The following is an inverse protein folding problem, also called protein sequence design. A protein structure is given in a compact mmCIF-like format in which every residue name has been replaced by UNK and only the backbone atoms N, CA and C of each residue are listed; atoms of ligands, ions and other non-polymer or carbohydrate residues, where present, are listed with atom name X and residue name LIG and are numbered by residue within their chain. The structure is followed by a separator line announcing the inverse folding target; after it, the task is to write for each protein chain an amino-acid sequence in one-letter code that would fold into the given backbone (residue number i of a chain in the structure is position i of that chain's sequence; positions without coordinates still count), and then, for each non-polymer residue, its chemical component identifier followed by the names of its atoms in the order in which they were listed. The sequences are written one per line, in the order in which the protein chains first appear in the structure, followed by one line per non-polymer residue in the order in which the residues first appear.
data_IF_729237096519
#
_entry.id   IF_729237096519
#
_cell.length_a   1.000
_cell.length_b   1.000
_cell.length_c   1.000
_cell.angle_alpha   90.00
_cell.angle_beta   90.00
_cell.angle_gamma   90.00
#
_symmetry.space_group_name_H-M   'P 1'
#
loop_
_entity.id
_entity.type
_entity.pdbx_description
1 polymer ?
#
# COMPACT_ATOMS: atom_id res chain seq x y z
N UNK A 1 -14.32 -44.01 -46.13
CA UNK A 1 -13.06 -44.75 -46.12
C UNK A 1 -13.55 -45.43 -44.96
N UNK A 2 -13.56 -46.70 -44.23
CA UNK A 2 -13.06 -47.56 -43.12
C UNK A 2 -13.73 -46.98 -41.51
N UNK A 3 -15.31 -47.40 -41.15
CA UNK A 3 -15.12 -48.66 -40.33
C UNK A 3 -13.88 -48.80 -39.70
N UNK A 4 -13.36 -49.02 -38.36
CA UNK A 4 -14.31 -50.13 -37.24
C UNK A 4 -14.19 -49.64 -35.97
N UNK A 5 -15.00 -49.50 -35.42
CA UNK A 5 -15.48 -50.66 -34.42
C UNK A 5 -14.51 -50.66 -32.91
N UNK A 6 -14.68 -50.28 -31.72
CA UNK A 6 -15.43 -50.91 -31.00
C UNK A 6 -14.47 -51.87 -29.56
N UNK A 7 -14.62 -52.43 -28.79
CA UNK A 7 -14.58 -52.95 -27.84
C UNK A 7 -14.40 -52.88 -26.06
N UNK A 8 -15.08 -53.09 -25.30
CA UNK A 8 -16.24 -53.83 -24.43
C UNK A 8 -16.31 -53.67 -23.48
N UNK A 9 -17.69 -53.45 -22.55
CA UNK A 9 -17.94 -53.60 -21.23
C UNK A 9 -17.94 -55.29 -20.34
N UNK A 10 -17.27 -55.31 -19.58
CA UNK A 10 -17.79 -56.44 -18.14
C UNK A 10 -18.49 -56.32 -17.68
N UNK A 11 -20.00 -56.83 -17.41
CA UNK A 11 -20.49 -57.33 -16.34
C UNK A 11 -20.41 -57.65 -15.30
N UNK A 12 -20.96 -57.09 -14.12
CA UNK A 12 -21.69 -57.94 -13.34
C UNK A 12 -22.96 -58.19 -12.65
N UNK A 13 -24.02 -59.15 -13.10
CA UNK A 13 -25.48 -59.27 -12.74
C UNK A 13 -25.57 -58.76 -10.91
N UNK A 14 -26.86 -58.24 -10.59
CA UNK A 14 -27.90 -59.06 -9.95
C UNK A 14 -28.91 -58.34 -9.49
N UNK A 15 -30.14 -58.36 -9.71
CA UNK A 15 -31.30 -58.27 -8.92
C UNK A 15 -31.71 -56.93 -7.88
N UNK A 16 -33.12 -56.74 -8.43
CA UNK A 16 -34.08 -56.13 -7.86
C UNK A 16 -34.25 -55.28 -6.63
N UNK A 17 -35.02 -54.38 -6.73
CA UNK A 17 -35.84 -53.76 -5.90
C UNK A 17 -35.56 -51.96 -5.86
N UNK A 18 -36.52 -51.29 -6.54
CA UNK A 18 -37.60 -50.55 -5.85
C UNK A 18 -36.69 -49.01 -5.26
N UNK A 19 -37.02 -48.12 -5.90
CA UNK A 19 -37.40 -46.44 -6.03
C UNK A 19 -37.12 -45.45 -6.33
N UNK A 20 -37.85 -44.12 -7.19
CA UNK A 20 -37.31 -43.31 -8.56
C UNK A 20 -36.46 -42.10 -8.08
N UNK A 21 -35.37 -41.29 -8.45
CA UNK A 21 -34.82 -40.27 -8.35
C UNK A 21 -36.50 -39.24 -8.53
N UNK A 22 -36.16 -38.27 -7.33
CA UNK A 22 -36.95 -37.05 -7.41
C UNK A 22 -36.50 -35.85 -8.18
N UNK A 23 -36.27 -35.84 -9.27
CA UNK A 23 -36.40 -34.08 -9.29
C UNK A 23 -37.62 -33.74 -9.07
N UNK A 24 -37.05 -31.99 -8.20
CA UNK A 24 -38.02 -31.11 -8.14
C UNK A 24 -37.24 -29.62 -8.88
N UNK A 25 -38.32 -29.19 -9.58
CA UNK A 25 -38.32 -28.15 -10.27
C UNK A 25 -38.31 -26.33 -9.40
N UNK A 26 -37.50 -25.92 -10.31
CA UNK A 26 -38.33 -24.24 -10.03
C UNK A 26 -39.42 -23.91 -9.88
N UNK A 27 -39.67 -23.37 -8.91
CA UNK A 27 -40.45 -21.94 -9.93
C UNK A 27 -40.16 -20.75 -9.29
N UNK A 28 -40.38 -20.12 -10.62
CA UNK A 28 -40.54 -18.40 -10.66
C UNK A 28 -41.76 -17.91 -10.38
N UNK A 29 -42.32 -16.98 -9.45
CA UNK A 29 -43.31 -16.10 -9.68
C UNK A 29 -43.43 -14.97 -8.87
N UNK A 30 -43.22 -13.51 -9.37
CA UNK A 30 -44.09 -11.95 -8.83
C UNK A 30 -43.51 -11.64 -7.53
N UNK A 31 -43.15 -10.28 -7.61
CA UNK A 31 -43.13 -8.89 -7.93
C UNK A 31 -44.09 -8.72 -6.59
N UNK A 32 -43.46 -8.10 -5.57
CA UNK A 32 -43.77 -7.41 -4.13
C UNK A 32 -43.31 -5.86 -4.08
N UNK A 33 -44.04 -5.12 -4.45
CA UNK A 33 -43.42 -3.47 -4.56
C UNK A 33 -43.77 -3.11 -2.91
N UNK A 34 -43.08 -2.16 -1.67
CA UNK A 34 -43.85 -1.61 -0.70
C UNK A 34 -42.77 0.10 -0.60
N UNK A 35 -43.90 1.04 -1.41
CA UNK A 35 -43.85 2.28 -1.46
C UNK A 35 -44.95 2.40 -0.24
N UNK A 36 -45.02 3.52 0.44
CA UNK A 36 -46.06 4.51 1.47
C UNK A 36 -45.65 4.06 3.19
N UNK A 37 -45.03 5.09 3.64
CA UNK A 37 -45.68 5.75 4.79
C UNK A 37 -44.32 6.44 5.12
N UNK A 38 -44.68 8.42 5.34
CA UNK A 38 -45.34 8.85 5.54
C UNK A 38 -45.75 10.36 4.67
N UNK A 39 -46.51 10.79 3.96
CA UNK A 39 -46.48 12.34 3.38
C UNK A 39 -47.54 12.77 4.81
N UNK A 40 -47.28 14.37 5.13
CA UNK A 40 -48.01 14.82 3.91
C UNK A 40 -47.64 16.88 3.34
N UNK A 41 -47.45 16.73 1.87
CA UNK A 41 -47.37 18.21 1.69
C UNK A 41 -46.43 19.85 2.05
N UNK A 42 -46.00 19.98 1.03
CA UNK A 42 -45.97 21.36 -0.12
C UNK A 42 -46.17 22.70 0.97
N UNK A 43 -45.88 23.80 0.14
CA UNK A 43 -45.32 24.28 -1.28
C UNK A 43 -44.28 25.15 -1.56
N UNK A 44 -44.04 25.03 -3.09
CA UNK A 44 -42.90 26.23 -3.80
C UNK A 44 -43.49 27.55 -3.86
N UNK A 45 -42.24 28.14 -3.76
CA UNK A 45 -42.51 29.66 -3.98
C UNK A 45 -41.10 29.49 -5.50
N UNK A 46 -41.80 29.95 -6.80
CA UNK A 46 -40.82 30.44 -7.82
C UNK A 46 -41.04 32.19 -8.29
N UNK A 47 -39.65 32.53 -8.52
CA UNK A 47 -39.47 33.64 -9.63
C UNK A 47 -38.04 33.85 -9.99
N UNK A 48 -37.93 33.17 -11.28
CA UNK A 48 -37.55 33.91 -12.34
C UNK A 48 -36.90 35.41 -12.50
N UNK A 49 -35.75 34.98 -13.12
CA UNK A 49 -34.96 35.75 -14.04
C UNK A 49 -34.77 37.53 -14.50
N UNK A 50 -34.14 38.27 -15.12
CA UNK A 50 -32.86 37.83 -15.80
C UNK A 50 -31.71 38.75 -16.07
N UNK A 51 -30.61 38.88 -16.16
CA UNK A 51 -30.05 39.71 -17.15
C UNK A 51 -28.32 40.21 -16.36
N UNK A 52 -27.24 39.97 -17.69
CA UNK A 52 -26.49 40.85 -17.72
C UNK A 52 -24.98 39.99 -17.80
N UNK A 53 -24.27 40.18 -18.62
CA UNK A 53 -22.62 39.79 -18.69
C UNK A 53 -21.72 40.79 -18.52
N UNK A 54 -20.83 40.07 -17.80
CA UNK A 54 -19.33 40.46 -17.67
C UNK A 54 -18.00 39.99 -16.77
N UNK A 55 -17.41 39.67 -18.13
CA UNK A 55 -15.83 39.14 -17.98
C UNK A 55 -14.99 39.65 -16.94
N UNK A 56 -14.07 38.78 -16.19
CA UNK A 56 -13.04 39.32 -16.04
C UNK A 56 -12.48 40.29 -14.96
N UNK A 57 -12.31 40.50 -13.67
CA UNK A 57 -10.68 41.19 -12.99
C UNK A 57 -10.71 39.87 -11.69
N UNK A 58 -9.07 40.04 -11.65
CA UNK A 58 -8.34 39.39 -10.50
C UNK A 58 -8.14 39.44 -9.13
N UNK A 59 -8.34 39.08 -7.77
CA UNK A 59 -7.73 39.03 -7.10
C UNK A 59 -6.61 38.34 -6.26
N UNK A 60 -6.05 38.45 -6.87
CA UNK A 60 -4.70 38.03 -6.25
C UNK A 60 -4.31 38.05 -4.98
N UNK A 61 -4.38 37.06 -3.82
CA UNK A 61 -4.06 36.99 -2.82
C UNK A 61 -2.75 36.35 -2.66
N UNK A 62 -1.46 36.46 -2.78
CA UNK A 62 -0.27 36.32 -2.47
C UNK A 62 0.02 35.85 -1.15
N UNK A 63 0.71 34.28 -1.20
CA UNK A 63 1.03 34.37 0.25
C UNK A 63 2.63 34.18 -0.04
N UNK A 64 3.04 35.78 0.56
CA UNK A 64 4.33 35.98 0.52
C UNK A 64 5.17 34.66 1.52
N UNK A 65 5.69 33.79 1.46
CA UNK A 65 6.52 33.37 2.09
C UNK A 65 8.10 34.34 2.52
N UNK A 66 7.87 34.08 4.06
CA UNK A 66 9.01 34.53 4.43
C UNK A 66 10.10 33.98 4.77
N UNK A 67 11.27 34.44 4.35
CA UNK A 67 12.60 33.92 4.85
C UNK A 67 13.06 33.91 6.19
N UNK A 68 13.73 32.86 6.38
CA UNK A 68 15.26 33.01 7.50
C UNK A 68 15.16 33.16 8.52
N UNK A 69 14.68 33.30 9.67
CA UNK A 69 14.95 33.25 11.32
C UNK A 69 15.37 32.13 11.72
N UNK A 70 17.60 32.09 11.90
CA UNK A 70 18.03 31.48 12.64
C UNK A 70 17.29 31.24 14.04
N UNK A 71 17.29 29.91 14.46
CA UNK A 71 17.12 29.58 15.88
C UNK A 71 17.93 28.58 16.21
N UNK A 72 18.97 28.32 16.54
CA UNK A 72 19.79 27.61 17.19
C UNK A 72 18.96 27.29 18.70
N UNK A 73 18.02 26.38 18.50
CA UNK A 73 18.21 25.64 19.84
C UNK A 73 18.52 24.13 19.67
N UNK A 74 19.68 23.95 20.45
CA UNK A 74 20.00 22.51 20.84
C UNK A 74 19.45 21.59 22.04
N UNK A 75 19.21 20.74 21.08
CA UNK A 75 18.78 19.09 21.95
C UNK A 75 17.15 19.24 21.90
N UNK A 76 16.99 18.34 20.86
CA UNK A 76 16.04 16.96 21.13
C UNK A 76 16.29 16.03 19.95
N UNK A 77 17.22 15.33 20.58
CA UNK A 77 17.50 14.04 19.74
C UNK A 77 16.16 13.07 19.83
N UNK A 78 15.23 13.23 18.98
CA UNK A 78 13.82 12.29 18.96
C UNK A 78 14.70 11.35 17.93
N UNK A 79 15.45 10.65 18.64
CA UNK A 79 16.20 9.12 18.79
C UNK A 79 14.71 8.67 19.08
N UNK A 80 14.18 8.21 17.68
CA UNK A 80 13.27 6.67 17.45
C UNK A 80 13.72 5.79 18.24
N UNK A 81 13.15 5.32 19.35
CA UNK A 81 13.84 4.29 20.23
C UNK A 81 13.87 3.02 19.50
N UNK A 82 15.43 2.79 18.71
CA UNK A 82 15.22 1.57 18.06
C UNK A 82 15.52 0.54 19.46
N UNK A 83 14.55 -0.83 19.17
CA UNK A 83 14.35 -1.56 20.69
C UNK A 83 13.39 -1.00 21.81
N UNK A 84 12.54 -0.78 21.56
CA UNK A 84 11.77 -0.59 22.99
C UNK A 84 11.42 -2.35 23.36
N UNK A 85 12.71 -2.86 24.37
CA UNK A 85 12.46 -3.89 25.07
C UNK A 85 11.23 -3.53 26.11
N UNK A 86 10.13 -4.10 25.79
CA UNK A 86 8.80 -3.75 26.31
C UNK A 86 8.69 -3.97 28.09
N UNK A 87 9.24 -2.74 28.72
CA UNK A 87 8.60 -2.41 29.79
C UNK A 87 8.86 -3.62 31.22
N UNK A 88 10.25 -4.29 30.87
CA UNK A 88 10.73 -5.06 32.10
C UNK A 88 10.55 -4.10 33.51
N UNK A 89 9.95 -4.45 34.29
CA UNK A 89 9.85 -3.23 35.93
C UNK A 89 11.24 -3.52 35.70
N UNK A 90 11.87 -2.21 36.40
CA UNK A 90 13.28 -2.22 37.56
C UNK A 90 13.50 -3.59 38.53
N UNK A 91 12.65 -3.96 38.79
CA UNK A 91 12.91 -4.74 39.79
C UNK A 91 12.48 -6.48 38.74
N UNK A 92 12.43 -6.52 37.83
CA UNK A 92 12.15 -7.98 37.10
C UNK A 92 13.95 -7.62 36.06
N UNK A 93 14.43 -8.98 36.12
CA UNK A 93 15.87 -9.27 35.82
C UNK A 93 15.71 -10.94 34.38
N UNK A 94 16.22 -10.47 33.21
CA UNK A 94 15.92 -11.71 32.06
C UNK A 94 16.18 -12.62 32.70
N UNK A 95 15.93 -13.54 33.01
CA UNK A 95 16.46 -15.12 33.06
C UNK A 95 16.52 -15.82 32.06
N UNK A 96 15.42 -15.77 30.67
CA UNK A 96 15.41 -16.46 29.43
C UNK A 96 14.71 -15.75 28.59
N UNK A 97 15.44 -15.04 27.73
CA UNK A 97 14.84 -13.61 26.88
C UNK A 97 14.30 -14.60 25.58
N UNK A 98 14.63 -15.88 25.37
CA UNK A 98 13.74 -16.67 24.33
C UNK A 98 12.41 -17.16 24.85
N UNK A 99 12.58 -17.45 25.87
CA UNK A 99 11.16 -17.97 26.76
C UNK A 99 10.82 -16.93 27.40
N UNK A 100 10.93 -15.35 27.40
CA UNK A 100 10.15 -14.47 27.73
C UNK A 100 10.11 -14.61 29.30
N UNK A 101 11.25 -15.17 30.02
CA UNK A 101 11.19 -15.36 31.32
C UNK A 101 11.83 -14.11 32.25
N UNK A 102 11.50 -14.13 33.12
CA UNK A 102 12.10 -12.85 34.11
C UNK A 102 12.58 -13.44 35.93
N UNK A 103 13.05 -13.35 36.78
CA UNK A 103 13.11 -13.64 38.22
C UNK A 103 12.86 -11.87 38.51
N UNK A 104 12.38 -12.11 39.69
CA UNK A 104 12.13 -10.77 40.52
C UNK A 104 11.46 -11.45 42.03
N UNK A 105 11.94 -10.47 42.94
CA UNK A 105 11.20 -10.58 44.44
C UNK A 105 9.78 -10.37 44.85
N UNK A 106 9.01 -11.50 45.04
CA UNK A 106 7.94 -10.92 45.70
C UNK A 106 7.74 -11.37 47.22
N UNK A 107 6.32 -10.97 47.60
CA UNK A 107 6.16 -11.67 49.11
C UNK A 107 5.74 -13.30 48.69
N UNK A 108 6.11 -14.53 49.55
CA UNK A 108 5.41 -15.86 49.68
C UNK A 108 4.11 -15.65 49.50
N UNK A 109 2.95 -14.90 50.09
CA UNK A 109 2.09 -14.63 50.08
C UNK A 109 1.14 -14.56 48.48
N UNK A 110 1.91 -14.19 47.42
CA UNK A 110 1.70 -13.97 46.34
C UNK A 110 2.12 -14.29 45.12
N UNK A 111 2.78 -16.00 45.74
CA UNK A 111 3.18 -16.14 44.74
C UNK A 111 2.45 -17.24 43.70
N UNK A 112 1.27 -17.62 44.19
CA UNK A 112 0.46 -18.39 43.85
C UNK A 112 -0.56 -17.75 42.64
N UNK A 113 -0.49 -16.29 42.99
CA UNK A 113 -0.75 -15.55 41.79
C UNK A 113 -0.33 -14.97 40.74
N UNK A 114 1.24 -15.68 40.55
CA UNK A 114 1.91 -15.80 39.44
C UNK A 114 1.77 -18.01 38.54
N UNK A 115 1.17 -17.45 37.86
CA UNK A 115 0.52 -18.98 36.89
C UNK A 115 1.79 -19.59 36.35
N UNK A 116 2.36 -21.29 37.19
CA UNK A 116 3.28 -22.33 37.19
C UNK A 116 4.81 -20.90 36.81
N UNK A 117 4.93 -20.22 38.13
CA UNK A 117 5.86 -19.44 38.70
C UNK A 117 6.86 -21.16 39.30
N UNK A 118 8.18 -20.76 39.30
CA UNK A 118 9.02 -21.47 39.94
C UNK A 118 9.68 -20.83 41.37
N UNK A 119 10.13 -21.10 42.14
CA UNK A 119 10.75 -20.43 43.62
C UNK A 119 12.10 -21.02 43.27
N UNK A 120 13.11 -19.79 42.61
CA UNK A 120 14.65 -20.15 43.04
C UNK A 120 15.53 -19.94 44.14
N UNK A 121 15.06 -18.50 44.80
CA UNK A 121 15.88 -18.25 46.07
C UNK A 121 14.40 -18.08 47.11
N UNK A 122 14.96 -17.99 48.58
CA UNK A 122 14.49 -17.44 49.66
C UNK A 122 15.05 -16.68 50.58
N UNK A 123 14.64 -15.44 50.70
CA UNK A 123 15.31 -14.87 51.72
C UNK A 123 14.20 -14.41 52.92
N UNK A 124 14.42 -14.99 54.00
CA UNK A 124 13.93 -14.97 55.37
C UNK A 124 14.05 -14.08 55.96
N UNK A 125 14.82 -13.11 55.84
CA UNK A 125 15.09 -11.76 56.87
C UNK A 125 14.45 -10.91 56.30
N UNK A 126 14.06 -10.70 54.76
CA UNK A 126 13.16 -9.43 54.21
C UNK A 126 11.80 -10.52 54.12
N UNK A 127 11.17 -11.87 54.41
CA UNK A 127 10.12 -12.64 54.15
C UNK A 127 10.04 -12.32 52.57
N UNK A 128 10.87 -12.24 51.57
CA UNK A 128 10.88 -12.48 50.34
C UNK A 128 11.35 -13.99 49.68
N UNK A 129 10.53 -13.95 48.45
CA UNK A 129 11.18 -15.02 47.39
C UNK A 129 11.04 -14.76 46.24
N UNK A 130 12.51 -15.25 45.81
CA UNK A 130 12.91 -14.81 44.33
C UNK A 130 11.73 -16.16 43.51
N UNK A 131 11.20 -15.68 42.22
CA UNK A 131 10.36 -16.29 41.67
C UNK A 131 10.79 -16.19 40.12
N UNK A 132 11.08 -17.16 39.19
CA UNK A 132 11.05 -17.04 37.81
C UNK A 132 9.44 -17.65 37.28
N UNK A 133 9.19 -16.35 36.41
CA UNK A 133 7.85 -16.41 35.83
C UNK A 133 7.98 -16.03 34.39
N UNK A 134 7.32 -15.73 33.85
CA UNK A 134 6.71 -14.74 32.49
C UNK A 134 7.16 -13.28 32.86
N UNK A 135 7.67 -12.61 32.03
CA UNK A 135 7.90 -11.22 32.22
C UNK A 135 6.48 -10.28 31.95
N UNK A 136 6.68 -9.18 32.74
CA UNK A 136 5.77 -8.54 32.30
C UNK A 136 5.26 -8.46 31.04
N UNK A 137 3.75 -8.52 30.87
CA UNK A 137 3.33 -8.28 29.74
C UNK A 137 3.37 -9.49 29.29
N UNK A 138 3.47 -10.76 29.53
CA UNK A 138 3.46 -11.99 28.97
C UNK A 138 2.66 -12.83 29.75
N UNK A 139 1.94 -13.80 29.15
CA UNK A 139 0.86 -14.62 29.87
C UNK A 139 1.44 -16.20 29.57
N UNK A 140 1.42 -17.42 31.01
CA UNK A 140 1.81 -18.83 30.19
C UNK A 140 0.51 -19.35 29.90
N UNK A 141 0.76 -19.96 28.47
CA UNK A 141 0.24 -21.05 27.77
C UNK A 141 0.74 -22.43 27.72
N UNK A 142 -0.11 -23.57 28.02
CA UNK A 142 0.89 -24.51 27.88
C UNK A 142 0.36 -25.59 26.64
N UNK A 143 1.11 -25.42 25.85
CA UNK A 143 1.18 -26.34 24.56
C UNK A 143 2.25 -27.55 24.32
N UNK A 144 1.27 -28.25 24.33
CA UNK A 144 2.06 -29.52 24.05
C UNK A 144 2.22 -30.68 25.83
N UNK A 145 2.27 -29.16 26.63
CA UNK A 145 2.36 -30.05 27.98
C UNK A 145 3.53 -29.31 28.37
N UNK A 146 4.47 -28.52 27.84
CA UNK A 146 5.15 -27.08 27.75
C UNK A 146 4.72 -25.99 28.47
N UNK A 147 4.98 -24.97 29.57
CA UNK A 147 5.01 -23.48 29.47
C UNK A 147 5.38 -22.73 28.81
N UNK A 148 4.73 -22.10 27.98
CA UNK A 148 5.83 -20.96 27.10
C UNK A 148 4.37 -19.88 27.47
N UNK A 149 5.54 -18.56 27.12
CA UNK A 149 5.26 -17.30 27.98
C UNK A 149 4.83 -16.68 26.52
N UNK A 150 3.61 -16.44 26.11
CA UNK A 150 2.95 -15.62 25.19
C UNK A 150 2.77 -14.05 25.01
N UNK A 151 3.17 -12.92 24.50
CA UNK A 151 2.84 -11.60 24.98
C UNK A 151 1.17 -11.75 24.90
N UNK A 152 0.70 -10.96 26.00
CA UNK A 152 -0.79 -10.29 26.29
C UNK A 152 -0.85 -9.55 25.15
N UNK A 153 -1.83 -9.86 24.23
CA UNK A 153 -2.46 -8.37 23.25
C UNK A 153 -3.83 -8.36 22.84
N UNK A 154 -4.58 -7.54 22.73
CA UNK A 154 -5.60 -7.41 22.17
C UNK A 154 -6.32 -7.46 20.49
N UNK A 155 -5.75 -8.36 19.80
CA UNK A 155 -5.35 -7.91 18.26
C UNK A 155 -6.88 -8.70 18.13
N UNK A 156 -7.35 -7.98 17.25
CA UNK A 156 -8.47 -8.87 16.56
C UNK A 156 -7.68 -9.01 15.08
N UNK A 157 -8.04 -10.08 14.17
CA UNK A 157 -7.46 -10.81 12.95
C UNK A 157 -5.91 -10.09 13.19
N UNK A 158 -5.15 -10.07 13.99
CA UNK A 158 -4.07 -10.45 13.76
C UNK A 158 -3.61 -11.11 15.26
N UNK A 159 -2.06 -11.26 15.02
CA UNK A 159 -1.07 -11.94 16.36
C UNK A 159 -0.25 -10.98 17.26
N UNK A 160 -0.28 -11.59 18.18
CA UNK A 160 0.78 -10.73 19.27
C UNK A 160 2.47 -11.13 18.69
N UNK A 161 3.18 -9.48 18.22
CA UNK A 161 4.31 -9.59 18.04
C UNK A 161 5.09 -9.64 19.44
N UNK A 162 4.52 -8.77 20.34
CA UNK A 162 5.07 -8.11 21.42
C UNK A 162 3.86 -7.65 22.44
N UNK A 163 4.21 -7.60 23.57
CA UNK A 163 3.15 -7.18 24.28
C UNK A 163 2.11 -5.95 24.01
N UNK A 164 0.91 -5.99 23.31
CA UNK A 164 0.11 -4.75 23.34
C UNK A 164 0.85 -4.35 21.57
N UNK A 165 1.65 -4.95 20.78
CA UNK A 165 1.69 -4.81 19.52
C UNK A 165 1.21 -6.17 18.46
N UNK A 166 0.47 -5.82 17.76
CA UNK A 166 -0.15 -6.31 16.81
C UNK A 166 0.61 -6.38 15.35
N UNK A 167 0.36 -7.75 15.32
CA UNK A 167 1.05 -7.91 13.35
C UNK A 167 0.19 -8.86 13.13
N UNK A 168 -0.67 -8.01 11.92
CA UNK A 168 -1.92 -8.29 11.15
C UNK A 168 -1.40 -9.49 10.04
N UNK A 169 -2.56 -10.31 9.90
CA UNK A 169 -2.86 -11.54 9.38
C UNK A 169 -2.71 -10.23 7.49
N UNK A 170 -2.62 -11.15 6.64
CA UNK A 170 -2.77 -11.04 5.46
C UNK A 170 -3.78 -10.37 5.07
N UNK A 171 -4.00 -9.22 4.23
CA UNK A 171 -5.20 -8.78 3.86
C UNK A 171 -5.34 -7.90 4.90
N UNK A 172 -4.87 -7.39 5.89
CA UNK A 172 -5.20 -6.57 7.11
C UNK A 172 -4.21 -5.51 7.67
N UNK A 173 -4.39 -4.34 7.91
CA UNK A 173 -3.30 -3.23 8.42
C UNK A 173 -3.75 -2.61 9.59
N UNK A 174 -2.85 -1.98 10.14
CA UNK A 174 -3.04 -1.57 11.52
C UNK A 174 -3.77 -0.15 11.45
N UNK A 175 -4.49 0.16 11.81
CA UNK A 175 -5.43 1.57 11.65
C UNK A 175 -5.10 2.25 12.74
N UNK A 176 -4.92 3.59 13.29
CA UNK A 176 -4.22 4.68 13.92
C UNK A 176 -4.69 4.14 15.40
N UNK A 177 -5.65 3.45 15.78
CA UNK A 177 -6.12 3.09 17.20
C UNK A 177 -5.53 1.44 16.97
N UNK A 178 -4.57 0.88 16.46
CA UNK A 178 -3.62 0.00 16.82
C UNK A 178 -4.44 -1.20 16.32
N UNK A 179 -5.64 -1.16 16.29
CA UNK A 179 -6.56 -2.58 15.19
C UNK A 179 -6.06 -2.93 13.82
N UNK A 180 -6.08 -4.02 13.83
CA UNK A 180 -6.21 -4.87 12.37
C UNK A 180 -7.28 -5.00 12.00
N UNK A 181 -7.24 -4.00 10.81
CA UNK A 181 -8.80 -3.88 10.06
C UNK A 181 -8.15 -4.11 8.21
N UNK A 182 -9.28 -4.67 7.99
CA UNK A 182 -9.36 -4.99 6.35
C UNK A 182 -8.82 -4.00 5.94
N UNK A 183 -7.67 -4.38 5.00
CA UNK A 183 -6.92 -3.14 4.11
C UNK A 183 -7.59 -3.61 2.95
N UNK A 184 -7.82 -2.62 1.72
CA UNK A 184 -8.48 -2.91 0.27
C UNK A 184 -7.21 -3.50 -0.47
N UNK A 185 -7.63 -4.36 -1.51
CA UNK A 185 -6.32 -4.55 -2.46
C UNK A 185 -6.41 -3.56 -2.91
N UNK A 186 -5.40 -3.53 -2.88
CA UNK A 186 -4.15 -2.31 -4.12
C UNK A 186 -5.13 -1.65 -5.29
N UNK A 187 -6.42 -1.12 -5.27
CA UNK A 187 -6.96 -0.63 -6.54
C UNK A 187 -8.40 -0.40 -6.39
N UNK A 188 -9.14 -0.75 -5.32
CA UNK A 188 -10.08 -0.26 -4.66
C UNK A 188 -10.20 1.12 -4.98
N UNK A 189 -9.13 2.39 -5.24
CA UNK A 189 -9.95 3.60 -4.70
C UNK A 189 -10.55 3.81 -6.06
N UNK A 190 -11.74 4.81 -5.23
CA UNK A 190 -12.67 5.66 -5.50
C UNK A 190 -14.05 4.08 -5.60
N UNK A 191 -13.68 3.43 -4.81
CA UNK A 191 -14.96 2.79 -4.29
C UNK A 191 -14.93 2.12 -2.79
N UNK A 192 -15.47 1.04 -2.49
CA UNK A 192 -16.06 -0.19 -1.28
C UNK A 192 -15.24 -0.96 -1.13
N UNK A 193 -14.73 -1.70 -0.40
CA UNK A 193 -14.18 -3.00 -0.06
C UNK A 193 -14.66 -3.99 1.01
N UNK A 194 -15.05 -4.92 0.28
CA UNK A 194 -15.60 -6.12 1.28
C UNK A 194 -14.14 -7.15 1.69
N UNK A 195 -14.97 -8.11 2.37
CA UNK A 195 -13.95 -9.28 3.12
C UNK A 195 -13.48 -10.26 2.12
N UNK A 196 -14.35 -10.39 0.94
CA UNK A 196 -13.84 -11.32 -0.03
C UNK A 196 -12.69 -10.63 -0.98
N UNK A 197 -12.82 -9.77 -0.60
CA UNK A 197 -11.86 -8.84 -1.51
C UNK A 197 -12.29 -8.42 -3.03
N UNK A 198 -13.75 -8.36 -2.76
CA UNK A 198 -14.31 -7.64 -4.09
C UNK A 198 -14.24 -6.05 -3.98
N UNK A 199 -14.12 -5.25 -5.28
CA UNK A 199 -14.66 -4.03 -4.87
C UNK A 199 -15.75 -3.32 -5.84
N UNK A 200 -16.53 -2.68 -5.05
CA UNK A 200 -18.08 -1.80 -5.27
C UNK A 200 -17.18 -0.49 -5.89
N UNK A 201 -17.36 -0.29 -7.31
CA UNK A 201 -17.13 1.50 -7.32
C UNK A 201 -18.16 2.56 -6.97
N UNK A 202 -17.54 3.68 -6.47
CA UNK A 202 -17.92 4.16 -6.23
C UNK A 202 -19.15 4.69 -7.72
N UNK A 203 -20.23 5.98 -7.62
CA UNK A 203 -20.94 6.60 -8.91
C UNK A 203 -20.26 7.13 -9.87
N UNK A 204 -19.81 6.83 -11.07
CA UNK A 204 -19.12 7.70 -12.19
C UNK A 204 -17.46 6.88 -12.40
N UNK A 205 -17.70 5.73 -11.76
CA UNK A 205 -16.40 4.57 -11.66
C UNK A 205 -17.28 3.45 -12.37
N UNK A 206 -16.30 2.52 -12.74
CA UNK A 206 -16.39 1.07 -13.07
C UNK A 206 -15.31 0.34 -12.91
N UNK A 207 -15.20 -0.89 -12.35
CA UNK A 207 -13.92 -2.05 -12.55
C UNK A 207 -13.38 -2.11 -13.91
N UNK A 208 -11.85 -1.85 -13.98
CA UNK A 208 -11.24 -2.36 -15.03
C UNK A 208 -11.45 -4.07 -15.32
N UNK A 209 -10.49 -4.40 -16.42
CA UNK A 209 -10.32 -5.70 -16.86
C UNK A 209 -10.05 -6.62 -15.56
N UNK A 210 -9.24 -6.27 -15.18
CA UNK A 210 -7.74 -7.23 -13.97
C UNK A 210 -9.29 -6.94 -12.93
N UNK A 211 -10.31 -6.43 -12.68
CA UNK A 211 -11.39 -6.21 -11.93
C UNK A 211 -11.00 -6.14 -10.13
N UNK A 212 -9.41 -5.33 -10.21
CA UNK A 212 -8.79 -4.50 -9.27
C UNK A 212 -8.68 -3.35 -9.45
N UNK A 213 -8.83 -2.42 -10.16
CA UNK A 213 -9.01 -0.98 -9.93
C UNK A 213 -10.37 -0.38 -10.23
N UNK A 214 -10.84 0.43 -9.67
CA UNK A 214 -12.16 0.99 -10.32
C UNK A 214 -12.22 2.65 -11.03
N UNK A 215 -12.13 2.58 -12.49
CA UNK A 215 -11.37 3.67 -13.45
C UNK A 215 -12.93 4.48 -13.56
N UNK A 216 -12.04 6.07 -13.74
CA UNK A 216 -13.88 6.96 -13.92
C UNK A 216 -14.26 6.55 -15.44
N UNK A 217 -15.93 6.71 -15.74
CA UNK A 217 -16.09 6.82 -16.44
C UNK A 217 -16.65 8.01 -17.20
N UNK A 218 -16.35 7.95 -18.89
CA UNK A 218 -17.04 9.46 -19.47
C UNK A 218 -17.64 8.69 -20.87
N UNK A 219 -18.94 8.98 -20.27
CA UNK A 219 -19.87 8.69 -21.84
C UNK A 219 -19.72 9.03 -22.74
N UNK A 220 -18.91 10.12 -23.33
CA UNK A 220 -18.76 10.18 -25.10
C UNK A 220 -17.49 9.94 -25.05
N UNK A 221 -16.63 9.20 -23.86
CA UNK A 221 -15.33 8.89 -24.44
C UNK A 221 -14.11 10.41 -24.04
N UNK A 222 -13.11 10.11 -23.97
CA UNK A 222 -12.15 11.75 -23.95
C UNK A 222 -11.06 11.41 -25.29
N UNK A 223 -12.40 11.56 -26.94
CA UNK A 223 -11.69 11.64 -28.68
C UNK A 223 -11.00 10.46 -28.91
N UNK A 224 -10.74 10.62 -29.94
CA UNK A 224 -10.17 9.58 -30.78
C UNK A 224 -8.42 9.12 -30.01
N UNK A 225 -7.25 10.27 -29.71
CA UNK A 225 -6.46 10.38 -29.13
C UNK A 225 -5.89 9.02 -28.37
N UNK A 226 -5.14 8.20 -28.26
CA UNK A 226 -4.80 7.53 -27.10
C UNK A 226 -3.90 8.38 -26.02
N UNK A 227 -3.69 9.47 -26.39
CA UNK A 227 -2.74 10.36 -25.50
C UNK A 227 -4.35 10.77 -24.45
N UNK A 228 -5.36 10.56 -24.68
CA UNK A 228 -6.22 11.36 -23.86
C UNK A 228 -7.07 9.94 -22.71
N UNK A 229 -7.21 10.79 -21.80
CA UNK A 229 -7.99 8.90 -20.96
C UNK A 229 -9.24 10.17 -20.04
N UNK A 230 -9.91 8.99 -19.74
CA UNK A 230 -10.78 9.63 -18.10
C UNK A 230 -9.79 9.69 -17.09
N UNK A 231 -9.86 11.05 -16.37
CA UNK A 231 -9.06 11.50 -15.32
C UNK A 231 -10.00 11.50 -13.97
N UNK A 232 -10.99 11.69 -14.32
CA UNK A 232 -12.30 11.73 -13.07
C UNK A 232 -13.72 11.14 -14.18
N UNK A 233 -14.58 11.21 -12.75
CA UNK A 233 -16.36 10.99 -13.72
C UNK A 233 -16.36 11.82 -14.62
N UNK A 234 -16.85 11.42 -16.23
CA UNK A 234 -17.06 12.46 -17.08
C UNK A 234 -16.35 14.07 -17.51
N UNK A 235 -15.00 13.59 -16.52
CA UNK A 235 -13.50 14.60 -17.43
C UNK A 235 -12.63 13.87 -18.28
N UNK A 236 -11.89 14.46 -19.01
CA UNK A 236 -11.42 14.28 -19.98
C UNK A 236 -9.82 14.59 -19.59
N UNK A 237 -8.74 14.39 -19.39
CA UNK A 237 -7.62 14.62 -19.58
C UNK A 237 -6.65 14.09 -20.13
N UNK A 238 -5.30 14.19 -19.99
CA UNK A 238 -4.08 13.47 -20.24
C UNK A 238 -3.60 12.55 -20.24
N UNK A 239 -3.45 11.11 -20.87
CA UNK A 239 -2.98 9.81 -20.04
C UNK A 239 -1.27 9.85 -19.53
N UNK A 240 -1.75 8.79 -18.51
CA UNK A 240 -0.81 8.44 -17.73
C UNK A 240 0.88 8.99 -18.14
N UNK A 241 1.61 9.63 -17.93
CA UNK A 241 3.00 10.52 -18.51
C UNK A 241 3.31 10.84 -19.94
N UNK A 242 1.47 11.86 -19.34
CA UNK A 242 1.43 12.99 -20.85
C UNK A 242 1.27 14.15 -19.66
N UNK A 243 1.47 15.34 -20.43
CA UNK A 243 1.20 16.33 -19.94
C UNK A 243 0.49 17.29 -21.20
N UNK A 244 -0.33 17.95 -20.82
CA UNK A 244 -1.43 19.30 -21.73
C UNK A 244 -0.71 20.42 -21.68
N UNK A 245 -0.01 20.27 -23.53
CA UNK A 245 0.89 21.74 -23.53
C UNK A 245 0.12 22.13 -24.72
N UNK A 246 0.29 23.71 -25.43
CA UNK A 246 -0.37 24.24 -26.52
C UNK A 246 -0.81 23.20 -27.62
N UNK A 247 0.00 22.51 -27.85
CA UNK A 247 -0.27 21.29 -29.20
C UNK A 247 -0.76 20.06 -28.56
N UNK A 248 -1.20 20.34 -27.27
CA UNK A 248 -2.56 19.06 -26.58
C UNK A 248 -1.38 18.25 -25.80
N UNK A 249 -1.96 17.06 -25.33
CA UNK A 249 -1.04 16.48 -24.37
C UNK A 249 0.44 15.54 -25.09
N UNK A 250 1.32 16.04 -24.54
CA UNK A 250 2.79 15.78 -25.04
C UNK A 250 2.92 14.80 -23.61
N UNK A 251 4.10 14.08 -24.23
CA UNK A 251 4.74 13.09 -23.40
C UNK A 251 5.90 13.42 -22.48
N UNK A 252 5.79 12.85 -21.05
CA UNK A 252 7.00 13.20 -19.82
C UNK A 252 7.98 12.14 -20.21
N UNK A 253 9.18 12.84 -20.29
CA UNK A 253 10.41 11.90 -19.55
C UNK A 253 11.07 12.44 -18.68
N UNK A 254 11.30 11.56 -17.58
CA UNK A 254 11.75 11.55 -16.38
C UNK A 254 13.05 11.09 -16.22
N UNK A 255 14.33 10.69 -16.42
CA UNK A 255 14.67 11.94 -16.94
C UNK A 255 14.94 13.02 -18.04
N UNK A 256 14.79 13.77 -18.48
CA UNK A 256 15.00 14.79 -19.54
C UNK A 256 15.90 13.69 -20.74
N UNK A 257 15.66 13.64 -21.78
CA UNK A 257 15.97 13.06 -23.08
C UNK A 257 17.24 13.41 -23.38
N UNK A 258 17.89 14.57 -22.69
CA UNK A 258 19.42 15.14 -22.72
C UNK A 258 19.43 15.67 -24.28
N UNK A 259 20.51 16.18 -24.67
CA UNK A 259 20.89 17.04 -26.13
C UNK A 259 20.93 16.00 -27.21
N UNK A 260 20.22 16.00 -28.19
CA UNK A 260 20.05 15.40 -29.57
C UNK A 260 18.75 14.27 -29.20
N UNK A 261 18.24 14.32 -28.19
CA UNK A 261 17.14 13.39 -27.91
C UNK A 261 15.69 13.75 -28.04
N UNK A 262 14.87 13.49 -28.22
CA UNK A 262 13.15 14.14 -28.73
C UNK A 262 12.20 13.20 -27.56
N UNK A 263 11.48 13.41 -26.92
CA UNK A 263 10.87 12.47 -26.19
C UNK A 263 9.65 12.39 -27.34
N UNK A 264 9.48 10.74 -27.43
CA UNK A 264 8.73 10.65 -28.40
C UNK A 264 7.33 9.94 -27.86
N UNK A 265 7.36 9.54 -26.93
CA UNK A 265 6.46 8.78 -25.63
C UNK A 265 6.82 8.88 -24.35
N UNK A 266 6.19 8.43 -23.33
CA UNK A 266 6.06 8.30 -22.05
C UNK A 266 7.19 7.64 -21.27
N UNK A 267 8.09 8.62 -21.28
CA UNK A 267 9.98 8.29 -20.52
C UNK A 267 10.42 7.46 -22.10
N UNK A 268 10.16 7.68 -23.20
CA UNK A 268 10.70 6.91 -24.38
C UNK A 268 11.68 8.08 -25.30
N UNK A 269 12.69 8.15 -25.42
CA UNK A 269 13.60 9.10 -25.62
C UNK A 269 14.07 8.85 -27.09
N UNK A 270 13.98 9.30 -28.43
CA UNK A 270 14.29 9.57 -29.71
C UNK A 270 15.53 9.92 -29.83
N UNK A 271 16.94 9.39 -30.06
CA UNK A 271 18.15 9.87 -30.22
C UNK A 271 18.15 9.85 -31.59
N UNK A 272 18.77 11.60 -31.90
CA UNK A 272 19.29 11.86 -33.41
C UNK A 272 20.34 11.12 -33.77
N UNK A 273 20.66 11.07 -35.05
CA UNK A 273 22.17 10.32 -35.58
C UNK A 273 23.29 10.99 -34.72
N UNK A 274 24.05 10.20 -34.70
CA UNK A 274 25.30 10.19 -33.62
C UNK A 274 25.03 10.48 -32.14
N UNK A 275 23.51 10.20 -31.73
CA UNK A 275 23.38 9.97 -30.11
C UNK A 275 23.24 8.63 -29.64
N UNK A 276 23.06 7.96 -29.02
CA UNK A 276 22.59 6.70 -28.74
C UNK A 276 22.00 6.75 -26.92
N UNK A 277 21.04 5.82 -26.59
CA UNK A 277 20.52 5.83 -25.76
C UNK A 277 21.11 5.10 -24.66
N UNK A 278 21.59 6.12 -23.31
CA UNK A 278 22.44 5.27 -22.28
C UNK A 278 21.71 6.12 -21.11
N UNK A 279 21.11 5.00 -20.08
CA UNK A 279 20.45 5.50 -18.60
C UNK A 279 19.36 6.35 -18.85
N UNK A 280 18.54 5.74 -19.79
CA UNK A 280 17.29 7.02 -20.15
C UNK A 280 17.57 7.96 -21.05
N UNK A 281 19.08 8.25 -21.05
CA UNK A 281 18.78 9.98 -21.55
C UNK A 281 20.16 9.54 -23.26
N UNK A 282 20.13 10.45 -24.39
CA UNK A 282 20.89 10.77 -25.26
C UNK A 282 22.31 11.48 -25.29
N UNK A 283 22.73 10.20 -25.58
CA UNK A 283 24.15 10.75 -25.53
C UNK A 283 25.05 10.63 -27.03
N UNK A 284 26.06 11.34 -27.15
CA UNK A 284 26.58 11.20 -28.22
C UNK A 284 27.84 10.31 -28.38
N UNK A 285 27.75 9.95 -29.25
CA UNK A 285 28.60 8.94 -30.07
C UNK A 285 30.35 9.55 -30.09
N UNK A 286 30.92 9.42 -28.84
CA UNK A 286 32.14 9.91 -28.38
C UNK A 286 33.55 9.53 -29.26
N UNK A 287 34.32 9.80 -29.92
CA UNK A 287 35.99 8.81 -30.09
C UNK A 287 36.47 8.65 -28.67
N UNK A 288 36.06 9.96 -27.85
CA UNK A 288 37.02 9.64 -26.38
C UNK A 288 36.44 9.66 -25.46
N UNK A 289 36.70 8.55 -24.41
CA UNK A 289 35.99 7.65 -23.28
C UNK A 289 35.85 9.19 -22.45
N UNK A 290 34.84 9.73 -22.00
CA UNK A 290 34.63 10.61 -20.80
C UNK A 290 34.44 10.08 -19.58
N UNK A 291 35.27 9.42 -19.22
CA UNK A 291 35.76 9.39 -17.35
C UNK A 291 35.10 10.15 -16.36
N UNK A 292 34.30 9.89 -15.48
CA UNK A 292 34.08 10.34 -14.81
C UNK A 292 33.00 11.83 -15.39
N UNK A 293 32.47 12.06 -16.43
CA UNK A 293 31.61 12.76 -16.91
C UNK A 293 30.79 12.36 -18.23
N UNK A 294 29.75 13.05 -18.78
CA UNK A 294 28.79 12.69 -19.63
C UNK A 294 29.44 13.32 -21.25
N UNK A 295 29.14 12.88 -22.34
CA UNK A 295 29.97 13.02 -23.37
C UNK A 295 28.49 13.84 -24.33
N UNK A 296 28.96 15.10 -24.36
CA UNK A 296 28.34 15.73 -25.09
C UNK A 296 28.23 16.39 -26.78
N UNK A 297 29.60 16.13 -27.09
CA UNK A 297 30.19 16.03 -28.19
C UNK A 297 31.27 15.42 -28.61
N UNK A 298 31.60 14.91 -30.17
CA UNK A 298 32.69 14.15 -30.51
C UNK A 298 33.87 14.10 -29.94
N UNK A 299 34.00 15.23 -29.06
CA UNK A 299 35.69 15.46 -28.33
C UNK A 299 35.83 16.11 -27.26
N UNK A 300 33.93 16.73 -26.72
CA UNK A 300 33.48 17.15 -25.17
C UNK A 300 32.63 16.25 -24.17
N UNK A 301 33.71 16.80 -22.82
CA UNK A 301 32.75 15.85 -22.03
C UNK A 301 32.23 17.39 -21.27
N UNK A 302 31.11 17.11 -19.93
CA UNK A 302 30.64 17.42 -19.04
C UNK A 302 31.07 16.86 -17.80
N UNK A 303 31.78 17.41 -17.18
CA UNK A 303 32.33 16.65 -15.64
C UNK A 303 31.04 16.38 -14.47
N UNK A 304 31.23 15.30 -14.10
CA UNK A 304 30.46 14.94 -13.03
C UNK A 304 30.65 15.67 -11.94
N UNK A 305 30.33 16.06 -10.74
CA UNK A 305 30.54 17.29 -9.89
C UNK A 305 31.50 16.65 -8.73
N UNK A 306 32.41 17.54 -8.79
CA UNK A 306 34.42 17.82 -8.22
C UNK A 306 35.08 17.10 -9.63
N UNK A 307 34.80 16.77 -10.58
CA UNK A 307 35.94 16.77 -11.85
C UNK A 307 35.75 18.42 -12.45
N UNK A 308 37.00 18.41 -13.50
CA UNK A 308 37.31 19.83 -14.11
C UNK A 308 37.95 19.12 -15.30
N UNK A 309 36.90 19.20 -16.09
CA UNK A 309 37.89 19.22 -18.18
C UNK A 309 39.10 19.50 -18.00
N UNK A 310 39.87 18.20 -18.85
CA UNK A 310 41.37 18.85 -18.81
C UNK A 310 41.87 19.02 -20.24
N UNK A 311 42.35 19.99 -21.23
CA UNK A 311 42.23 20.05 -22.26
C UNK A 311 43.20 19.22 -23.02
N UNK A 312 44.17 19.14 -22.34
CA UNK A 312 45.81 17.84 -23.33
C UNK A 312 45.02 16.84 -23.24
N UNK A 313 44.34 15.87 -22.56
CA UNK A 313 43.71 14.68 -21.84
C UNK A 313 42.62 14.06 -22.73
N UNK A 314 41.86 15.45 -22.95
CA UNK A 314 40.12 14.98 -23.31
C UNK A 314 39.59 14.66 -22.16
N UNK A 315 39.55 14.85 -21.04
CA UNK A 315 39.22 14.22 -19.72
C UNK A 315 38.68 15.16 -18.72
N UNK A 316 38.03 14.32 -17.99
CA UNK A 316 37.27 14.83 -16.30
C UNK A 316 38.11 14.69 -15.14
N UNK A 317 39.23 15.33 -14.97
CA UNK A 317 40.13 15.49 -13.75
C UNK A 317 39.70 15.72 -12.58
N UNK A 318 39.69 14.89 -11.27
CA UNK A 318 39.36 15.56 -10.06
C UNK A 318 39.97 16.31 -9.81
N UNK A 319 39.23 17.64 -9.43
CA UNK A 319 39.48 19.32 -8.24
C UNK A 319 40.44 19.06 -7.36
#
# INVERSE_FOLDING_TARGET
MGLVKLIICFSFFLLIFDVPCTAVYSPNYQEYDPAQRYGPRRPVGQEQSPYGRGYMENRQLSYNRPEGVNFEDSRILDEQPTSRQYLIREHETVSDKQRHKCRFWVPPEVVDKYPNATITQVDNKNRLSMIEACCTGYSTIRLLGVTVCRPKCGCQNGSCRAPGECECYEGFVRNDNGDCVFACPLGCQNGRCYLDGSCQCDPGYKLDESRRFCRPICSNGCGSSTRHNCTEPEVCGCSKGYQLTDDGCQPVCDPECGIGGLCKDNNKCDCGSGYNLKDGVCQADCYQRCYNGICVSRNRCICDPGFTYHEQSSMCVPI
#
